data_IF_149298351567
#
_entry.id   IF_149298351567
#
_cell.length_a   1.000
_cell.length_b   1.000
_cell.length_c   1.000
_cell.angle_alpha   90.00
_cell.angle_beta   90.00
_cell.angle_gamma   90.00
#
_symmetry.space_group_name_H-M   'P 1'
#
loop_
_entity.id
_entity.type
_entity.pdbx_description
1 polymer ?
#
# COMPACT_ATOMS: atom_id res chain seq x y z
N UNK A 1 21.07 -20.19 13.54
CA UNK A 1 20.95 -18.93 14.09
C UNK A 1 19.41 -18.79 14.23
N UNK A 2 18.76 -18.74 15.39
CA UNK A 2 17.67 -18.29 15.63
C UNK A 2 17.61 -16.79 15.41
N UNK A 3 16.51 -16.30 14.43
CA UNK A 3 16.38 -15.05 14.10
C UNK A 3 15.51 -14.34 15.21
N UNK A 4 15.54 -13.68 16.14
CA UNK A 4 14.21 -13.41 17.02
C UNK A 4 13.34 -12.89 16.23
N UNK A 5 11.93 -12.70 15.77
CA UNK A 5 11.19 -11.94 15.45
C UNK A 5 11.10 -10.57 15.90
N UNK A 6 11.86 -9.53 15.24
CA UNK A 6 11.59 -8.12 15.94
C UNK A 6 9.80 -8.09 16.22
N UNK A 7 9.23 -7.24 17.01
CA UNK A 7 8.11 -6.92 16.95
C UNK A 7 7.27 -6.30 15.67
N UNK A 8 8.00 -5.74 14.88
CA UNK A 8 7.49 -5.45 13.95
C UNK A 8 7.32 -6.50 12.45
N UNK A 9 8.88 -7.67 13.27
CA UNK A 9 8.18 -8.60 12.00
C UNK A 9 6.59 -9.42 12.36
N UNK A 10 6.38 -9.56 13.70
CA UNK A 10 5.58 -9.96 14.12
C UNK A 10 3.37 -9.11 13.87
N UNK A 11 3.65 -8.22 13.98
CA UNK A 11 2.81 -7.04 13.31
C UNK A 11 2.23 -7.55 11.66
N UNK A 12 3.49 -7.47 11.05
CA UNK A 12 3.65 -7.89 9.62
C UNK A 12 3.19 -9.16 9.58
N UNK A 13 3.32 -10.17 9.80
CA UNK A 13 3.21 -11.50 10.04
C UNK A 13 1.52 -10.69 10.47
N UNK A 14 0.68 -10.81 11.69
CA UNK A 14 -0.59 -10.64 11.69
C UNK A 14 -1.29 -10.00 10.63
N UNK A 15 -1.01 -8.74 10.30
CA UNK A 15 -1.57 -8.41 9.26
C UNK A 15 -1.68 -8.68 7.98
N UNK A 16 -1.10 -9.97 7.62
CA UNK A 16 -1.49 -11.31 6.75
C UNK A 16 -2.87 -12.15 6.41
N UNK A 17 -3.13 -12.25 7.73
CA UNK A 17 -4.28 -13.33 7.94
C UNK A 17 -5.42 -12.71 8.61
N UNK A 18 -5.36 -11.42 8.70
CA UNK A 18 -6.01 -10.26 9.60
C UNK A 18 -7.39 -10.03 8.70
N UNK A 19 -8.91 -9.89 8.86
CA UNK A 19 -9.75 -8.89 8.05
C UNK A 19 -9.01 -7.49 7.57
N UNK A 20 -9.58 -7.03 6.24
CA UNK A 20 -9.08 -5.71 5.81
C UNK A 20 -8.90 -4.67 7.02
N UNK A 21 -9.81 -4.66 7.14
CA UNK A 21 -9.96 -3.26 8.97
C UNK A 21 -9.11 -3.45 9.68
N UNK A 22 -8.84 -4.91 10.40
CA UNK A 22 -7.71 -5.18 11.33
C UNK A 22 -6.04 -4.73 10.84
N UNK A 23 -5.99 -5.71 9.10
CA UNK A 23 -4.95 -5.31 9.29
C UNK A 23 -4.75 -3.28 8.69
N UNK A 24 -5.59 -2.38 8.21
CA UNK A 24 -5.48 -1.33 8.00
C UNK A 24 -4.42 -1.03 9.17
N UNK A 25 -5.55 -1.14 10.38
CA UNK A 25 -4.98 -0.48 11.95
C UNK A 25 -3.96 -0.63 11.95
N UNK A 26 -3.23 -2.46 11.89
CA UNK A 26 -1.39 -2.68 11.94
C UNK A 26 -0.55 -1.69 10.86
N UNK A 27 -1.22 -1.23 9.51
CA UNK A 27 -0.25 -0.46 8.89
C UNK A 27 -0.12 0.85 9.47
N UNK A 28 -0.95 1.58 10.40
CA UNK A 28 -0.48 2.59 10.88
C UNK A 28 0.54 2.58 11.74
N UNK A 29 0.46 1.10 12.68
CA UNK A 29 2.10 0.85 13.58
C UNK A 29 3.35 0.64 12.69
N UNK A 30 3.02 0.32 11.46
CA UNK A 30 3.95 -0.16 10.67
C UNK A 30 4.49 1.05 10.26
N UNK A 31 3.94 1.79 9.53
CA UNK A 31 4.08 3.16 9.17
C UNK A 31 4.68 4.25 10.45
N UNK A 32 4.33 3.91 10.94
CA UNK A 32 5.10 4.83 12.78
C UNK A 32 6.30 4.43 12.95
N UNK A 33 6.80 3.37 12.43
CA UNK A 33 8.21 2.65 12.99
C UNK A 33 8.85 2.58 11.93
N UNK A 34 8.33 2.33 10.42
CA UNK A 34 9.34 2.06 9.19
C UNK A 34 9.19 2.89 8.43
N UNK A 35 7.96 3.63 8.03
CA UNK A 35 7.58 5.19 7.31
C UNK A 35 6.55 4.10 6.62
N UNK A 36 6.34 5.72 5.30
CA UNK A 36 5.22 5.59 4.38
C UNK A 36 5.67 3.96 3.49
N UNK A 37 6.97 4.79 2.77
CA UNK A 37 7.25 4.12 1.59
C UNK A 37 7.34 2.37 2.15
N UNK A 38 8.21 1.97 3.07
CA UNK A 38 7.99 0.32 4.02
C UNK A 38 6.51 -0.24 3.92
N UNK A 39 5.54 0.83 4.59
CA UNK A 39 4.15 0.69 4.06
C UNK A 39 3.67 0.38 3.13
N UNK A 40 3.97 0.89 1.92
CA UNK A 40 3.99 0.86 0.50
C UNK A 40 4.00 -0.36 -0.09
N UNK A 41 5.17 -0.80 0.16
CA UNK A 41 5.99 -1.65 -0.25
C UNK A 41 5.44 -3.08 0.51
N UNK A 42 5.06 -3.12 1.87
CA UNK A 42 4.32 -4.26 2.32
C UNK A 42 2.91 -4.40 2.35
N UNK A 43 2.21 -3.50 1.38
CA UNK A 43 1.34 -3.68 1.17
C UNK A 43 0.71 -4.47 -0.39
N UNK A 44 2.29 -3.55 -1.00
CA UNK A 44 2.27 -4.16 -2.30
C UNK A 44 2.45 -5.80 -2.79
N UNK A 45 3.85 -6.11 -1.71
CA UNK A 45 4.35 -7.64 -1.56
C UNK A 45 3.56 -8.60 -1.04
N UNK A 46 2.63 -7.97 0.09
CA UNK A 46 1.78 -9.15 0.81
C UNK A 46 0.64 -8.89 1.25
N UNK A 47 0.12 -7.79 0.50
CA UNK A 47 -1.33 -7.64 0.61
C UNK A 47 -2.11 -7.19 -0.56
N UNK A 48 -2.25 -8.28 -1.34
CA UNK A 48 -2.77 -7.70 -2.92
C UNK A 48 -4.08 -7.59 -2.85
N UNK A 49 -5.05 -8.30 -2.21
CA UNK A 49 -6.27 -8.02 -2.12
C UNK A 49 -6.71 -6.79 -1.27
N UNK A 50 -5.82 -6.28 0.05
CA UNK A 50 -5.79 -4.61 0.34
C UNK A 50 -5.49 -3.70 -0.94
N UNK A 51 -4.34 -3.97 -1.28
CA UNK A 51 -4.15 -3.65 -2.38
C UNK A 51 -4.99 -2.81 -3.52
N UNK A 52 -5.75 -3.88 -3.91
CA UNK A 52 -6.91 -3.85 -4.91
C UNK A 52 -8.14 -3.11 -4.36
N UNK A 53 -8.33 -3.28 -2.99
CA UNK A 53 -9.19 -2.25 -2.00
C UNK A 53 -8.58 -0.69 -2.29
N UNK A 54 -7.79 -0.18 -2.10
CA UNK A 54 -7.68 0.81 -2.25
C UNK A 54 -7.37 1.43 -3.15
N UNK A 55 -7.09 0.47 -4.49
CA UNK A 55 -7.28 0.84 -5.89
C UNK A 55 -9.38 1.25 -6.26
N UNK A 56 -9.81 0.28 -6.03
CA UNK A 56 -11.00 0.62 -6.09
C UNK A 56 -12.03 1.43 -4.73
N UNK A 57 -11.14 2.04 -4.37
CA UNK A 57 -11.85 2.84 -3.14
C UNK A 57 -12.48 1.93 -2.59
N UNK A 58 -12.63 0.89 -2.33
CA UNK A 58 -13.57 -0.15 -1.66
C UNK A 58 -13.04 -0.44 0.12
N UNK A 59 -12.11 0.03 0.56
CA UNK A 59 -11.80 -0.38 1.98
C UNK A 59 -12.77 -0.39 3.12
N UNK A 60 -13.13 -1.48 3.48
CA UNK A 60 -14.34 -1.78 4.48
C UNK A 60 -13.56 -1.41 6.07
N UNK A 61 -14.29 -0.47 6.79
CA UNK A 61 -13.73 -0.21 7.87
C UNK A 61 -14.87 0.22 8.43
N UNK A 62 -15.79 -0.64 8.36
CA UNK A 62 -17.11 -0.64 9.31
C UNK A 62 -16.62 -1.48 10.34
N UNK A 63 -17.51 -0.73 12.04
CA UNK A 63 -16.91 -1.65 13.01
C UNK A 63 -15.02 -1.60 13.82
N UNK A 64 -14.76 -0.87 12.78
CA UNK A 64 -12.71 0.01 12.82
C UNK A 64 -13.03 1.01 14.21
N UNK A 65 -12.45 0.96 15.20
CA UNK A 65 -12.23 2.14 16.10
C UNK A 65 -10.46 2.14 15.47
N UNK A 66 -10.30 3.86 15.89
CA UNK A 66 -9.03 4.24 15.89
C UNK A 66 -8.20 3.80 14.73
N UNK A 67 -8.51 4.28 13.60
CA UNK A 67 -8.49 4.41 12.47
C UNK A 67 -7.81 5.56 12.20
N UNK A 68 -6.23 5.35 11.59
CA UNK A 68 -5.50 6.64 11.06
C UNK A 68 -6.32 6.81 9.30
N UNK A 69 -7.53 7.86 8.80
CA UNK A 69 -8.11 7.45 8.00
C UNK A 69 -6.92 8.76 7.27
N UNK A 70 -5.77 9.70 7.46
CA UNK A 70 -5.53 9.99 6.42
C UNK A 70 -4.21 9.46 6.12
N UNK A 71 -3.73 8.23 6.32
CA UNK A 71 -2.96 7.32 5.88
C UNK A 71 -3.77 6.54 5.26
N UNK A 72 -5.14 5.94 5.40
CA UNK A 72 -5.67 5.59 4.58
C UNK A 72 -5.84 6.36 2.91
N UNK A 73 -6.55 7.67 3.12
CA UNK A 73 -6.50 8.33 2.27
C UNK A 73 -5.21 8.46 1.11
N UNK A 74 -3.76 9.00 1.73
CA UNK A 74 -2.61 8.63 1.40
C UNK A 74 -2.39 7.13 0.39
N UNK A 75 -2.55 5.59 1.19
CA UNK A 75 -2.48 4.84 0.50
C UNK A 75 -3.54 4.76 -0.61
N UNK A 76 -4.68 4.78 -0.69
CA UNK A 76 -5.82 5.33 -1.81
C UNK A 76 -5.45 5.72 -2.51
N UNK A 77 -4.67 6.81 -2.52
CA UNK A 77 -4.39 8.15 -3.53
C UNK A 77 -3.28 7.70 -4.00
N UNK A 78 -1.79 6.98 -3.47
CA UNK A 78 -0.89 6.24 -4.00
C UNK A 78 -1.44 5.20 -4.92
N UNK A 79 -1.98 4.06 -4.39
CA UNK A 79 -1.98 2.97 -5.38
C UNK A 79 -3.16 3.26 -5.98
N UNK A 80 -4.09 4.18 -6.57
CA UNK A 80 -4.92 5.03 -7.83
C UNK A 80 -4.10 5.42 -8.80
N UNK A 81 -3.18 6.24 -8.03
CA UNK A 81 -2.09 6.97 -9.03
C UNK A 81 -1.09 6.37 -9.78
N UNK A 82 -0.74 5.13 -9.21
CA UNK A 82 0.26 3.93 -9.67
C UNK A 82 -0.69 3.22 -10.49
N UNK A 83 -1.87 2.34 -10.63
CA UNK A 83 -2.95 1.78 -10.62
C UNK A 83 -3.05 3.07 -12.77
N UNK A 84 -3.63 4.26 -12.22
CA UNK A 84 -3.73 5.32 -13.49
C UNK A 84 -2.75 5.38 -14.74
N UNK A 85 -1.66 5.77 -13.40
CA UNK A 85 -0.41 5.51 -14.66
C UNK A 85 0.20 4.53 -15.36
N UNK A 86 -0.37 3.00 -15.09
CA UNK A 86 -0.22 2.33 -15.65
C UNK A 86 -1.15 2.07 -17.39
N UNK A 87 -1.85 2.77 -17.05
CA UNK A 87 -3.04 2.96 -18.44
C UNK A 87 -2.39 3.93 -19.66
N UNK A 88 -1.15 5.14 -18.99
CA UNK A 88 -0.86 5.80 -19.96
C UNK A 88 0.67 5.35 -20.83
N UNK A 89 0.19 4.94 -21.99
CA UNK A 89 1.44 4.37 -22.48
C UNK A 89 2.44 5.37 -22.64
N UNK A 90 3.59 5.05 -22.13
CA UNK A 90 5.11 6.28 -22.33
C UNK A 90 5.41 6.35 -23.50
N UNK A 91 4.74 7.53 -23.95
CA UNK A 91 5.02 8.10 -24.87
C UNK A 91 6.34 8.34 -25.26
N UNK A 92 7.80 7.21 -25.16
CA UNK A 92 8.55 7.73 -25.39
C UNK A 92 8.90 8.21 -27.03
N UNK A 93 8.00 9.54 -27.33
CA UNK A 93 8.41 10.11 -29.04
C UNK A 93 9.77 10.64 -28.56
N UNK A 94 10.83 10.09 -28.81
CA UNK A 94 11.63 10.69 -29.42
C UNK A 94 12.03 9.90 -30.42
N UNK A 95 10.97 10.33 -31.44
CA UNK A 95 10.89 10.35 -32.58
C UNK A 95 11.49 11.94 -33.17
N UNK A 96 13.27 11.93 -33.02
CA UNK A 96 14.12 13.08 -33.48
C UNK A 96 13.66 12.66 -35.09
N UNK A 97 12.51 13.62 -35.54
CA UNK A 97 12.32 14.03 -36.78
C UNK A 97 13.43 14.88 -37.39
N UNK A 98 14.42 13.76 -38.01
CA UNK A 98 15.68 14.63 -38.31
C UNK A 98 15.22 15.32 -40.05
N UNK A 99 14.73 16.52 -39.48
CA UNK A 99 14.94 17.70 -40.40
C UNK A 99 16.08 17.59 -41.04
N UNK A 100 16.94 16.62 -42.02
CA UNK A 100 17.77 17.14 -43.04
C UNK A 100 17.45 16.07 -44.34
#
# INVERSE_FOLDING_TARGET
MIKHKTFIDELKAKAKVLSQGEAVILLDEINRREGFQATIDFVSDNLPALRDHFINNTVNLNGCRNINTLLINQLTAHFQNIYLKSFIPTVNNKTTIKRI
#
